data_IF_290304526169
#
_entry.id   IF_290304526169
#
_cell.length_a   1.000
_cell.length_b   1.000
_cell.length_c   1.000
_cell.angle_alpha   90.00
_cell.angle_beta   90.00
_cell.angle_gamma   90.00
#
_symmetry.space_group_name_H-M   'P 1'
#
loop_
_entity.id
_entity.type
_entity.pdbx_description
1 polymer ?
#
# COMPACT_ATOMS: atom_id res chain seq x y z
N UNK A 1 -1.02 22.05 -10.93
CA UNK A 1 -0.45 21.22 -9.92
C UNK A 1 -0.13 20.31 -10.03
N UNK A 2 0.95 19.87 -10.15
CA UNK A 2 1.56 18.65 -10.73
C UNK A 2 0.85 17.06 -9.84
N UNK A 3 -0.39 16.22 -10.36
CA UNK A 3 -0.78 14.87 -9.80
C UNK A 3 0.81 14.07 -10.49
N UNK A 4 0.95 13.91 -8.90
CA UNK A 4 2.22 13.07 -8.98
C UNK A 4 1.70 11.57 -8.79
N UNK A 5 2.63 11.11 -9.56
CA UNK A 5 2.11 9.03 -9.25
C UNK A 5 3.12 8.81 -8.45
N UNK A 6 3.29 7.75 -7.55
CA UNK A 6 4.57 7.49 -6.42
C UNK A 6 4.04 6.03 -6.59
N UNK A 7 4.67 4.80 -6.91
CA UNK A 7 4.55 3.90 -6.89
C UNK A 7 5.68 3.17 -5.85
N UNK A 8 5.12 1.89 -4.92
CA UNK A 8 5.82 1.43 -3.86
C UNK A 8 5.88 -0.04 -3.89
N UNK A 9 6.64 -0.65 -3.90
CA UNK A 9 6.73 -2.19 -3.50
C UNK A 9 6.81 -2.92 -2.33
N UNK A 10 6.08 -3.78 -2.54
CA UNK A 10 6.34 -5.05 -0.48
C UNK A 10 5.90 -6.08 -1.07
N UNK A 11 6.47 -6.87 -0.30
CA UNK A 11 7.02 -8.57 -0.33
C UNK A 11 6.30 -8.84 0.95
N UNK A 12 5.44 -9.82 0.25
CA UNK A 12 4.92 -11.47 1.50
C UNK A 12 5.73 -11.81 1.88
N UNK A 13 6.84 -12.14 2.73
CA UNK A 13 7.84 -12.34 3.42
C UNK A 13 7.57 -13.93 4.30
N UNK A 14 5.92 -13.38 4.78
CA UNK A 14 5.39 -14.88 5.61
C UNK A 14 4.57 -15.66 4.81
N UNK A 15 4.72 -15.58 3.59
CA UNK A 15 4.65 -16.36 2.17
C UNK A 15 2.79 -16.96 2.51
N UNK A 16 1.79 -16.47 3.24
CA UNK A 16 0.51 -16.92 3.86
C UNK A 16 -0.24 -15.46 3.25
N UNK A 17 -1.35 -15.99 2.38
CA UNK A 17 -2.02 -14.99 1.47
C UNK A 17 -2.81 -14.29 2.55
N UNK A 18 -3.51 -14.50 3.59
CA UNK A 18 -4.27 -13.79 5.01
C UNK A 18 -3.77 -12.60 5.19
N UNK A 19 -2.33 -13.36 5.56
CA UNK A 19 -1.45 -11.71 5.54
C UNK A 19 -1.68 -10.36 4.41
N UNK A 20 -1.79 -10.67 3.17
CA UNK A 20 -1.21 -10.01 1.84
C UNK A 20 -2.91 -9.32 2.37
N UNK A 21 -4.23 -10.49 2.38
CA UNK A 21 -5.35 -10.27 2.39
C UNK A 21 -6.11 -8.58 3.75
N UNK A 22 -5.36 -9.23 4.49
CA UNK A 22 -5.52 -8.54 5.84
C UNK A 22 -4.86 -6.82 5.85
N UNK A 23 -3.55 -6.98 5.40
CA UNK A 23 -2.79 -5.70 4.91
C UNK A 23 -3.70 -4.99 3.42
N UNK A 24 -4.33 -5.91 2.71
CA UNK A 24 -4.67 -4.65 1.75
C UNK A 24 -6.29 -4.40 1.97
N UNK A 25 -7.00 -4.93 3.38
CA UNK A 25 -8.36 -4.58 4.13
C UNK A 25 -8.31 -3.57 4.71
N UNK A 26 -7.08 -3.49 5.68
CA UNK A 26 -6.60 -1.79 6.38
C UNK A 26 -5.50 -1.12 5.74
N UNK A 27 -5.33 -1.07 4.13
CA UNK A 27 -4.60 -0.02 3.80
C UNK A 27 -6.54 0.43 3.35
N UNK A 28 -6.81 0.34 2.44
CA UNK A 28 -8.39 0.01 2.26
C UNK A 28 -9.12 0.82 3.35
N UNK A 29 -9.47 0.53 4.54
CA UNK A 29 -9.59 1.14 5.90
C UNK A 29 -9.53 2.66 6.09
N UNK A 30 -8.01 2.08 5.83
CA UNK A 30 -6.83 3.48 6.80
C UNK A 30 -6.69 4.69 5.92
N UNK A 31 -6.57 4.21 4.45
CA UNK A 31 -5.81 5.31 3.77
C UNK A 31 -7.27 5.15 2.44
N UNK A 32 -8.50 5.72 2.31
CA UNK A 32 -9.48 6.10 1.98
C UNK A 32 -9.69 7.49 1.94
N UNK A 33 -8.28 8.29 1.73
CA UNK A 33 -8.46 10.03 1.41
C UNK A 33 -7.98 10.18 -0.40
N UNK A 34 -7.10 9.25 -0.83
CA UNK A 34 -6.42 9.37 -1.59
C UNK A 34 -6.32 8.33 -2.78
N UNK A 35 -6.55 8.28 -3.89
CA UNK A 35 -6.40 7.38 -5.36
C UNK A 35 -5.54 6.02 -5.16
N UNK A 36 -5.19 4.93 -5.18
CA UNK A 36 -4.89 3.94 -4.54
C UNK A 36 -5.05 2.93 -5.68
N UNK A 37 -4.17 2.43 -6.13
CA UNK A 37 -4.23 0.76 -7.14
C UNK A 37 -3.18 0.11 -6.38
N UNK A 38 -3.56 -1.55 -6.72
CA UNK A 38 -2.98 -2.35 -5.94
C UNK A 38 -2.95 -3.42 -7.21
N UNK A 39 -1.56 -4.27 -7.28
CA UNK A 39 -1.62 -5.34 -8.15
C UNK A 39 -0.51 -6.10 -7.59
N UNK A 40 -1.32 -7.35 -6.94
CA UNK A 40 -0.64 -8.46 -6.37
C UNK A 40 -0.26 -9.56 -7.60
N UNK A 41 1.41 -10.26 -7.51
CA UNK A 41 1.86 -10.68 -8.02
C UNK A 41 2.59 -12.24 -7.29
N UNK A 42 1.88 -13.29 -7.01
CA UNK A 42 2.01 -13.87 -5.88
C UNK A 42 2.34 -13.68 -4.53
N UNK A 43 3.78 -13.07 -4.32
CA UNK A 43 4.36 -12.74 -2.84
C UNK A 43 4.88 -11.00 -3.34
N UNK A 44 4.49 -10.33 -4.78
CA UNK A 44 5.05 -9.00 -4.73
C UNK A 44 3.34 -8.35 -4.50
N UNK A 45 3.58 -7.15 -4.26
CA UNK A 45 2.71 -6.41 -4.14
C UNK A 45 3.16 -5.02 -4.49
N UNK A 46 2.42 -4.68 -5.62
CA UNK A 46 2.62 -3.25 -6.41
C UNK A 46 1.71 -2.35 -5.86
N UNK A 47 1.64 -0.97 -5.06
CA UNK A 47 0.85 -0.13 -5.01
C UNK A 47 1.47 1.14 -5.15
N UNK A 48 0.52 1.66 -6.44
CA UNK A 48 0.50 3.07 -6.76
C UNK A 48 -0.74 3.92 -6.06
N UNK A 49 -0.21 5.08 -5.82
CA UNK A 49 -0.43 6.64 -5.19
C UNK A 49 -0.81 7.64 -6.26
N UNK A 50 -2.15 8.12 -6.24
CA UNK A 50 -2.38 9.52 -6.82
C UNK A 50 -3.18 10.21 -6.51
N UNK A 51 -2.23 11.51 -6.06
CA UNK A 51 -3.02 12.51 -5.69
C UNK A 51 -2.20 13.66 -5.35
N UNK A 52 -2.55 14.42 -4.71
CA UNK A 52 -1.49 15.67 -4.03
C UNK A 52 -0.68 15.00 -3.17
N UNK A 53 0.91 15.75 -3.05
CA UNK A 53 1.99 15.01 -2.66
C UNK A 53 1.91 14.80 -1.13
N UNK A 54 1.15 15.71 -0.12
CA UNK A 54 1.18 15.69 1.00
C UNK A 54 0.59 14.61 1.76
N UNK A 55 -0.61 14.06 0.50
CA UNK A 55 -1.29 12.78 0.95
C UNK A 55 -0.55 11.73 0.61
N UNK A 56 0.25 12.22 -0.72
CA UNK A 56 1.00 11.11 -0.74
C UNK A 56 1.86 10.54 0.13
N UNK A 57 2.64 11.29 0.73
CA UNK A 57 3.47 11.46 1.64
C UNK A 57 3.22 10.81 2.82
N UNK A 58 1.49 10.84 3.49
CA UNK A 58 0.90 10.61 4.64
C UNK A 58 0.79 9.00 4.64
N UNK A 59 -0.07 8.79 2.91
CA UNK A 59 -0.04 7.42 2.42
C UNK A 59 0.92 5.90 2.40
N UNK A 60 2.14 6.58 1.83
CA UNK A 60 3.43 6.53 2.17
C UNK A 60 4.27 5.53 3.51
N UNK A 61 3.69 6.49 4.50
CA UNK A 61 4.26 6.31 5.71
C UNK A 61 2.88 5.24 6.72
N UNK A 62 2.11 5.55 5.90
CA UNK A 62 0.82 4.65 6.76
C UNK A 62 0.90 3.09 6.22
N UNK A 63 0.95 3.10 4.85
CA UNK A 63 1.41 1.74 4.21
C UNK A 63 2.47 1.25 4.88
N UNK A 64 4.32 1.61 5.10
CA UNK A 64 5.00 1.00 5.40
C UNK A 64 4.92 0.43 6.76
N UNK A 65 3.94 0.80 7.83
CA UNK A 65 3.28 0.49 9.37
C UNK A 65 2.76 -0.87 9.27
N UNK A 66 2.07 -0.87 7.69
CA UNK A 66 1.08 -1.96 7.41
C UNK A 66 1.73 -2.87 7.24
N UNK A 67 2.69 -3.00 6.31
CA UNK A 67 3.39 -3.73 5.67
C UNK A 67 4.58 -4.63 6.81
N UNK A 68 4.91 -3.62 7.23
CA UNK A 68 5.89 -4.18 8.48
C UNK A 68 5.19 -5.29 9.70
N UNK A 69 3.42 -4.54 9.90
CA UNK A 69 2.59 -5.14 10.86
C UNK A 69 2.31 -6.76 10.33
N UNK A 70 2.06 -7.13 8.36
CA UNK A 70 1.71 -7.58 8.43
C UNK A 70 1.87 -8.67 7.11
N UNK A 71 3.21 -7.74 6.63
CA UNK A 71 3.86 -8.52 5.46
C UNK A 71 5.47 -9.12 6.11
N UNK A 72 6.17 -8.87 6.90
CA UNK A 72 6.83 -9.42 7.24
C UNK A 72 6.47 -10.97 8.05
#
# INVERSE_FOLDING_TARGET
MARGKKTMRFYNNSGKLENVIAFLEQVQEKINYININCTVEGRDIEISLSGPQDLQHLATERLKRLADKHLE
#
